data_IF_108293250723
#
_entry.id   IF_108293250723
#
_cell.length_a   1.000
_cell.length_b   1.000
_cell.length_c   1.000
_cell.angle_alpha   90.00
_cell.angle_beta   90.00
_cell.angle_gamma   90.00
#
_symmetry.space_group_name_H-M   'P 1'
#
loop_
_entity.id
_entity.type
_entity.pdbx_description
1 polymer ?
#
# COMPACT_ATOMS: atom_id res chain seq x y z
N UNK A 1 -29.20 -24.26 -25.60
CA UNK A 1 -27.54 -24.85 -24.90
C UNK A 1 -26.83 -23.57 -24.29
N UNK A 2 -27.19 -23.90 -22.94
CA UNK A 2 -25.72 -23.48 -21.83
C UNK A 2 -24.95 -24.53 -22.13
N UNK A 3 -24.03 -24.66 -22.78
CA UNK A 3 -22.64 -25.12 -22.32
C UNK A 3 -21.77 -24.38 -22.12
N UNK A 4 -20.86 -24.90 -21.38
CA UNK A 4 -19.76 -24.80 -20.37
C UNK A 4 -18.47 -25.76 -20.25
N UNK A 5 -17.42 -25.21 -20.10
CA UNK A 5 -16.47 -25.51 -20.65
C UNK A 5 -16.00 -26.67 -19.02
N UNK A 6 -15.14 -27.39 -18.90
CA UNK A 6 -14.88 -28.27 -17.95
C UNK A 6 -13.45 -28.38 -17.97
N UNK A 7 -12.32 -28.17 -16.76
CA UNK A 7 -10.87 -28.77 -17.53
C UNK A 7 -11.13 -29.94 -17.00
N UNK A 8 -10.67 -31.36 -17.51
CA UNK A 8 -10.37 -32.64 -16.92
C UNK A 8 -8.62 -32.46 -16.72
N UNK A 9 -8.18 -32.40 -15.50
CA UNK A 9 -6.97 -32.64 -14.97
C UNK A 9 -7.39 -31.98 -13.02
N UNK A 10 -8.37 -32.93 -12.53
CA UNK A 10 -8.41 -32.61 -11.49
C UNK A 10 -9.36 -31.08 -10.87
N UNK A 11 -10.51 -31.43 -10.51
CA UNK A 11 -11.56 -30.60 -9.80
C UNK A 11 -10.85 -28.87 -9.37
N UNK A 12 -10.38 -28.17 -9.66
CA UNK A 12 -10.77 -26.71 -9.99
C UNK A 12 -10.81 -25.94 -11.03
N UNK A 13 -11.85 -25.03 -11.45
CA UNK A 13 -11.85 -23.80 -12.26
C UNK A 13 -10.57 -23.15 -11.94
N UNK A 14 -9.61 -23.57 -12.82
CA UNK A 14 -8.48 -21.90 -12.81
C UNK A 14 -8.00 -22.31 -13.59
N UNK A 15 -7.03 -20.74 -13.88
CA UNK A 15 -5.94 -20.72 -15.28
C UNK A 15 -5.40 -22.17 -15.33
N UNK A 16 -4.97 -22.35 -16.91
CA UNK A 16 -4.07 -23.72 -17.25
C UNK A 16 -2.45 -22.91 -17.60
N UNK A 17 -1.78 -23.27 -16.75
CA UNK A 17 -0.30 -23.00 -16.46
C UNK A 17 0.55 -23.97 -17.94
N UNK A 18 0.92 -22.87 -19.19
CA UNK A 18 1.93 -23.70 -19.89
C UNK A 18 3.39 -22.90 -19.76
N UNK A 19 4.36 -23.51 -19.16
CA UNK A 19 5.82 -23.35 -19.53
C UNK A 19 5.95 -22.34 -20.54
N UNK A 20 6.91 -21.59 -20.35
CA UNK A 20 7.45 -20.69 -21.79
C UNK A 20 8.66 -21.40 -22.03
N UNK A 21 9.22 -21.13 -23.04
CA UNK A 21 10.44 -21.87 -23.86
C UNK A 21 10.25 -23.32 -24.41
N UNK A 22 9.00 -24.15 -24.41
CA UNK A 22 8.47 -25.01 -24.11
C UNK A 22 8.30 -24.95 -25.99
N UNK A 23 8.61 -26.26 -27.01
CA UNK A 23 7.99 -26.05 -27.87
C UNK A 23 6.59 -26.40 -28.49
N UNK A 24 5.90 -26.24 -29.65
CA UNK A 24 4.68 -26.45 -29.81
C UNK A 24 4.09 -27.74 -28.90
N UNK A 25 3.09 -27.62 -28.81
CA UNK A 25 2.84 -28.96 -27.67
C UNK A 25 1.22 -28.90 -27.35
N UNK A 26 0.66 -30.06 -26.69
CA UNK A 26 -0.70 -30.22 -25.99
C UNK A 26 0.08 -29.28 -24.69
N UNK A 27 -1.44 -28.20 -24.45
CA UNK A 27 -1.54 -27.66 -23.33
C UNK A 27 -2.64 -28.27 -22.17
N UNK A 28 -3.92 -28.90 -22.69
CA UNK A 28 -4.51 -29.49 -21.87
C UNK A 28 -6.14 -29.81 -22.81
N UNK A 29 -6.56 -31.38 -22.05
CA UNK A 29 -7.62 -31.52 -22.95
C UNK A 29 -8.92 -30.54 -22.51
N UNK A 30 -10.02 -30.24 -23.21
CA UNK A 30 -11.09 -30.10 -23.37
C UNK A 30 -11.89 -30.19 -23.05
N UNK A 31 -12.23 -30.18 -22.36
CA UNK A 31 -14.06 -31.13 -22.00
C UNK A 31 -15.27 -30.06 -21.42
N UNK A 32 -16.24 -30.46 -21.79
CA UNK A 32 -17.32 -29.89 -22.03
C UNK A 32 -18.61 -30.52 -21.41
N UNK A 33 -19.69 -29.90 -20.97
CA UNK A 33 -20.57 -30.31 -20.29
C UNK A 33 -21.83 -29.27 -20.86
N UNK A 34 -23.00 -29.90 -21.37
CA UNK A 34 -24.28 -29.51 -21.53
C UNK A 34 -25.54 -29.64 -20.21
N UNK A 35 -25.67 -28.60 -19.90
CA UNK A 35 -26.77 -28.77 -18.67
C UNK A 35 -28.30 -28.84 -19.04
N UNK A 36 -28.34 -28.55 -20.36
CA UNK A 36 -30.01 -28.71 -20.71
C UNK A 36 -30.94 -30.03 -21.31
N UNK A 37 -29.59 -31.34 -21.24
CA UNK A 37 -30.33 -32.44 -21.59
C UNK A 37 -29.42 -33.55 -22.40
N UNK A 38 -29.02 -35.27 -22.21
CA UNK A 38 -28.49 -35.80 -22.90
C UNK A 38 -28.58 -35.89 -24.35
N UNK A 39 -29.90 -35.12 -24.89
CA UNK A 39 -29.90 -35.00 -26.08
C UNK A 39 -28.73 -34.20 -27.10
N UNK A 40 -28.58 -33.00 -26.46
CA UNK A 40 -27.73 -31.86 -26.86
C UNK A 40 -26.07 -32.45 -26.45
N UNK A 41 -26.16 -33.72 -25.15
CA UNK A 41 -24.95 -34.37 -24.63
C UNK A 41 -23.44 -34.23 -25.87
N UNK A 42 -22.55 -35.08 -25.55
CA UNK A 42 -21.75 -35.33 -26.90
C UNK A 42 -21.92 -36.56 -27.77
N UNK A 43 -20.78 -36.23 -28.83
CA UNK A 43 -19.57 -35.76 -28.86
C UNK A 43 -19.65 -34.23 -28.99
N UNK A 44 -18.72 -33.46 -28.32
CA UNK A 44 -18.64 -31.83 -28.31
C UNK A 44 -17.78 -31.69 -29.85
N UNK A 45 -17.43 -30.86 -30.88
CA UNK A 45 -16.69 -30.28 -31.55
C UNK A 45 -15.93 -29.14 -30.89
N UNK A 46 -14.87 -29.00 -30.66
CA UNK A 46 -13.79 -27.78 -30.19
C UNK A 46 -13.09 -27.42 -31.24
N UNK A 47 -13.11 -25.91 -31.38
CA UNK A 47 -12.77 -25.29 -32.28
C UNK A 47 -11.92 -23.93 -31.88
N UNK A 48 -11.05 -22.97 -31.85
CA UNK A 48 -10.79 -21.65 -31.79
C UNK A 48 -11.88 -20.91 -31.93
N UNK A 49 -12.02 -20.09 -30.92
CA UNK A 49 -13.18 -19.31 -31.85
C UNK A 49 -13.61 -18.27 -32.97
N UNK A 50 -14.03 -18.59 -33.92
CA UNK A 50 -14.01 -17.38 -34.78
C UNK A 50 -13.60 -16.24 -34.86
N UNK A 51 -14.05 -15.54 -33.63
CA UNK A 51 -14.62 -14.16 -32.87
C UNK A 51 -13.09 -14.20 -32.79
N UNK A 52 -12.15 -14.93 -32.16
CA UNK A 52 -10.91 -14.71 -31.84
C UNK A 52 -10.18 -13.66 -32.17
N UNK A 53 -9.08 -12.98 -31.10
CA UNK A 53 -7.99 -12.18 -32.43
C UNK A 53 -7.51 -13.08 -32.76
N UNK A 54 -6.58 -12.25 -34.02
CA UNK A 54 -5.54 -12.76 -35.18
C UNK A 54 -4.53 -13.70 -34.11
N UNK A 55 -4.13 -12.76 -32.74
CA UNK A 55 -3.02 -13.43 -31.82
C UNK A 55 -3.58 -14.09 -31.56
N UNK A 56 -4.75 -14.76 -30.92
CA UNK A 56 -5.17 -15.89 -30.47
C UNK A 56 -5.11 -16.95 -31.62
N UNK A 57 -5.36 -16.98 -32.67
CA UNK A 57 -5.76 -17.66 -33.88
C UNK A 57 -4.37 -17.88 -33.88
N UNK A 58 -3.64 -17.43 -34.07
CA UNK A 58 -1.96 -17.28 -34.38
C UNK A 58 -0.98 -18.54 -33.68
N UNK A 59 -1.36 -18.04 -32.51
CA UNK A 59 -0.90 -19.10 -31.20
C UNK A 59 -1.24 -19.98 -30.74
N UNK A 60 -2.75 -20.13 -31.36
CA UNK A 60 -3.38 -21.55 -30.26
C UNK A 60 -3.89 -22.31 -31.28
N UNK A 61 -3.93 -23.37 -31.42
CA UNK A 61 -5.01 -24.66 -32.39
C UNK A 61 -5.87 -25.46 -31.11
N UNK A 62 -6.59 -26.10 -32.07
CA UNK A 62 -7.50 -27.64 -31.48
C UNK A 62 -7.05 -28.65 -32.12
N UNK A 63 -6.68 -29.69 -31.52
CA UNK A 63 -6.73 -31.10 -32.20
C UNK A 63 -7.46 -31.94 -31.51
N UNK A 64 -8.68 -32.31 -32.24
CA UNK A 64 -9.42 -33.24 -31.53
C UNK A 64 -10.20 -32.20 -30.08
N UNK A 65 -9.73 -32.90 -28.97
CA UNK A 65 -10.14 -32.21 -27.83
C UNK A 65 -9.26 -31.64 -27.10
N UNK A 66 -7.57 -31.19 -27.43
CA UNK A 66 -6.57 -30.89 -26.75
C UNK A 66 -6.57 -29.52 -27.39
N UNK A 67 -6.48 -28.71 -26.62
CA UNK A 67 -5.81 -27.41 -26.79
C UNK A 67 -4.02 -27.59 -26.57
N UNK A 68 -3.73 -27.16 -28.22
CA UNK A 68 -2.35 -26.87 -28.01
C UNK A 68 -1.64 -25.53 -28.69
N UNK A 69 -0.55 -25.39 -28.38
CA UNK A 69 0.05 -24.72 -28.55
C UNK A 69 0.90 -24.37 -30.27
N UNK A 70 0.72 -23.54 -30.68
CA UNK A 70 1.45 -23.46 -32.35
C UNK A 70 2.73 -22.90 -32.13
N UNK A 71 2.65 -22.03 -31.05
CA UNK A 71 4.38 -21.42 -30.69
C UNK A 71 5.02 -22.09 -29.83
N UNK A 72 6.45 -21.50 -29.41
CA UNK A 72 7.26 -21.62 -28.28
C UNK A 72 6.61 -19.88 -28.10
N UNK A 73 5.79 -20.05 -26.48
CA UNK A 73 5.72 -19.03 -25.95
C UNK A 73 6.91 -18.23 -25.07
N UNK A 74 7.16 -16.64 -25.02
CA UNK A 74 8.01 -16.39 -23.83
C UNK A 74 6.79 -15.44 -22.80
N UNK A 75 7.12 -15.32 -21.90
CA UNK A 75 6.30 -15.12 -20.44
C UNK A 75 6.90 -13.54 -20.51
N UNK A 76 7.86 -12.94 -21.03
CA UNK A 76 8.21 -11.49 -20.81
C UNK A 76 7.24 -10.57 -21.66
N UNK A 77 7.34 -11.37 -23.02
CA UNK A 77 6.72 -10.68 -24.24
C UNK A 77 5.17 -10.63 -23.74
N UNK A 78 3.92 -11.72 -23.25
CA UNK A 78 2.90 -11.59 -22.48
C UNK A 78 3.18 -12.96 -20.71
N UNK A 79 2.55 -12.69 -20.37
CA UNK A 79 2.52 -13.53 -18.98
C UNK A 79 1.02 -14.24 -19.08
N UNK A 80 -0.65 -13.82 -20.27
CA UNK A 80 -1.47 -14.48 -19.91
C UNK A 80 -2.22 -14.27 -21.05
N UNK A 81 -3.20 -15.41 -21.65
CA UNK A 81 -4.12 -15.55 -22.85
C UNK A 81 -5.33 -15.77 -22.46
N UNK A 82 -6.34 -14.95 -22.24
CA UNK A 82 -7.84 -15.49 -22.65
C UNK A 82 -8.14 -15.80 -24.02
N UNK A 83 -8.25 -17.12 -24.36
CA UNK A 83 -8.31 -18.43 -25.56
C UNK A 83 -9.40 -18.63 -25.56
N UNK A 84 -10.49 -18.14 -26.53
CA UNK A 84 -11.85 -18.34 -26.52
C UNK A 84 -11.83 -19.75 -27.55
N UNK A 85 -12.59 -20.48 -26.98
CA UNK A 85 -13.02 -21.67 -27.59
C UNK A 85 -14.58 -21.73 -27.98
N UNK A 86 -14.44 -22.09 -29.21
CA UNK A 86 -15.93 -22.90 -29.85
C UNK A 86 -15.90 -24.06 -29.37
N UNK A 87 -17.86 -24.39 -28.89
CA UNK A 87 -17.76 -25.97 -28.25
C UNK A 87 -19.31 -25.94 -29.34
N UNK A 88 -19.25 -26.99 -30.28
CA UNK A 88 -20.51 -27.19 -31.11
C UNK A 88 -20.84 -28.69 -30.72
N UNK A 89 -21.91 -28.64 -29.99
CA UNK A 89 -23.21 -29.61 -29.28
C UNK A 89 -23.30 -30.80 -30.80
N UNK A 90 -23.86 -32.08 -30.45
CA UNK A 90 -23.91 -32.78 -31.66
C UNK A 90 -25.76 -33.03 -31.49
N UNK A 91 -26.54 -31.79 -31.82
CA UNK A 91 -27.70 -31.24 -31.63
C UNK A 91 -28.37 -31.75 -33.18
N UNK A 92 -29.70 -31.32 -33.55
CA UNK A 92 -30.44 -31.58 -34.76
C UNK A 92 -31.46 -30.20 -34.75
N UNK A 93 -31.35 -29.15 -34.94
CA UNK A 93 -29.80 -28.33 -35.24
C UNK A 93 -29.13 -28.57 -34.39
N UNK A 94 -27.78 -28.48 -35.06
CA UNK A 94 -26.39 -28.33 -33.71
C UNK A 94 -26.71 -26.59 -33.43
N UNK A 95 -25.89 -26.38 -31.87
CA UNK A 95 -25.68 -24.94 -31.28
C UNK A 95 -24.26 -25.09 -31.14
N UNK A 96 -23.87 -23.73 -31.13
CA UNK A 96 -22.58 -23.28 -30.89
C UNK A 96 -22.45 -22.45 -29.69
N UNK A 97 -21.63 -23.02 -28.47
CA UNK A 97 -21.07 -22.06 -27.62
C UNK A 97 -19.99 -21.77 -27.65
N UNK A 98 -19.52 -20.10 -26.75
CA UNK A 98 -18.08 -19.62 -26.84
C UNK A 98 -18.28 -19.84 -25.07
N UNK A 99 -16.69 -20.83 -24.96
CA UNK A 99 -16.35 -20.28 -23.80
C UNK A 99 -14.84 -20.00 -23.59
N UNK A 100 -14.54 -18.92 -22.76
CA UNK A 100 -12.64 -18.41 -22.37
C UNK A 100 -12.60 -18.97 -21.35
N UNK A 101 -10.94 -19.37 -22.15
CA UNK A 101 -10.28 -20.34 -21.01
C UNK A 101 -8.85 -19.30 -21.15
N UNK A 102 -8.28 -18.99 -19.87
CA UNK A 102 -7.33 -18.69 -19.10
C UNK A 102 -5.97 -19.10 -19.43
N UNK A 103 -5.13 -19.10 -20.57
CA UNK A 103 -3.75 -19.51 -20.17
C UNK A 103 -3.01 -18.29 -19.58
N UNK A 104 -2.25 -19.71 -18.43
CA UNK A 104 -1.13 -18.40 -17.89
C UNK A 104 0.23 -19.11 -18.68
N UNK A 105 1.05 -18.15 -18.88
CA UNK A 105 2.42 -18.92 -19.18
C UNK A 105 3.66 -18.41 -18.07
N UNK A 106 3.78 -19.79 -17.49
CA UNK A 106 4.59 -19.86 -16.46
C UNK A 106 6.00 -19.79 -17.02
N UNK A 107 6.82 -18.76 -15.67
CA UNK A 107 7.82 -18.30 -15.56
C UNK A 107 9.17 -19.59 -15.52
N UNK A 108 10.14 -19.18 -16.64
CA UNK A 108 11.32 -20.14 -16.21
C UNK A 108 12.62 -18.60 -16.92
N UNK A 109 13.54 -18.97 -15.36
CA UNK A 109 14.42 -17.86 -14.94
C UNK A 109 15.53 -18.73 -16.38
N UNK A 110 15.55 -17.57 -17.55
CA UNK A 110 16.55 -17.84 -18.68
C UNK A 110 16.92 -16.30 -18.78
N UNK A 111 16.60 -14.86 -18.04
CA UNK A 111 17.22 -13.58 -18.20
C UNK A 111 18.15 -13.40 -16.86
N UNK A 112 19.23 -13.16 -17.23
CA UNK A 112 20.31 -12.59 -16.03
C UNK A 112 20.11 -11.74 -15.35
N UNK A 113 20.00 -11.31 -14.54
CA UNK A 113 20.27 -10.16 -13.30
C UNK A 113 20.65 -8.98 -14.33
N UNK A 114 20.17 -8.14 -13.24
CA UNK A 114 20.69 -6.43 -13.92
C UNK A 114 21.54 -5.57 -12.38
N UNK A 115 22.19 -4.93 -12.64
CA UNK A 115 22.27 -3.85 -11.67
C UNK A 115 21.19 -3.29 -11.25
N UNK A 116 20.66 -2.98 -10.19
CA UNK A 116 19.62 -2.54 -8.97
C UNK A 116 19.94 -1.18 -8.18
N UNK A 117 19.12 -0.04 -8.43
CA UNK A 117 19.01 0.56 -6.96
C UNK A 117 17.28 0.90 -6.29
N UNK A 118 17.46 0.97 -5.38
CA UNK A 118 16.02 1.41 -4.50
C UNK A 118 16.50 2.15 -3.95
N UNK A 119 15.12 3.03 -3.14
CA UNK A 119 15.36 3.88 -1.98
C UNK A 119 14.16 3.40 -1.13
N UNK A 120 15.17 3.47 0.23
CA UNK A 120 13.85 2.92 1.55
C UNK A 120 13.71 4.43 2.84
N UNK A 121 12.05 4.58 2.63
CA UNK A 121 12.30 5.85 3.54
C UNK A 121 11.43 5.89 4.83
N UNK A 122 12.45 5.73 6.14
CA UNK A 122 11.89 5.52 7.53
C UNK A 122 11.40 6.77 8.57
N UNK A 123 9.75 6.66 8.95
CA UNK A 123 9.88 7.49 10.41
C UNK A 123 10.34 6.58 11.35
N UNK A 124 10.96 6.99 12.23
CA UNK A 124 11.64 6.32 13.74
C UNK A 124 10.60 7.10 14.71
N UNK A 125 9.89 6.45 15.05
CA UNK A 125 9.33 7.06 15.69
C UNK A 125 9.88 7.51 17.26
N UNK A 126 10.24 8.97 18.09
CA UNK A 126 11.10 8.61 18.77
C UNK A 126 12.29 8.24 18.61
N UNK A 127 13.03 7.50 17.55
CA UNK A 127 14.17 7.06 17.78
C UNK A 127 14.02 5.59 18.60
N UNK A 128 13.04 5.25 18.64
CA UNK A 128 12.67 3.94 19.45
C UNK A 128 12.40 2.38 18.91
N UNK A 129 12.45 2.97 17.61
CA UNK A 129 12.08 1.68 16.42
C UNK A 129 13.03 0.14 16.89
N UNK A 130 12.38 -0.81 17.22
CA UNK A 130 12.76 -2.01 17.50
C UNK A 130 14.07 -2.23 15.88
N UNK A 131 14.71 -3.46 15.93
CA UNK A 131 14.64 -4.40 14.52
C UNK A 131 13.99 -4.65 14.18
N UNK A 132 14.04 -4.00 12.73
CA UNK A 132 12.85 -3.91 11.89
C UNK A 132 13.48 -4.08 10.26
N UNK A 133 12.60 -4.99 9.96
CA UNK A 133 12.62 -5.43 8.38
C UNK A 133 12.22 -4.02 7.78
N UNK A 134 13.29 -3.38 6.97
CA UNK A 134 12.83 -1.96 6.12
C UNK A 134 12.21 -2.51 4.75
N UNK A 135 13.02 -3.19 3.77
CA UNK A 135 12.66 -3.74 2.55
C UNK A 135 13.96 -4.79 2.08
N UNK A 136 14.15 -4.97 0.80
CA UNK A 136 14.85 -6.28 0.19
C UNK A 136 15.93 -5.06 -0.38
N UNK A 137 17.14 -5.97 -0.66
CA UNK A 137 18.23 -5.57 -1.71
C UNK A 137 17.39 -5.73 -3.48
N UNK A 138 17.29 -4.67 -4.04
CA UNK A 138 16.72 -4.99 -5.27
C UNK A 138 18.00 -5.04 -6.48
N UNK A 139 17.68 -5.66 -7.49
CA UNK A 139 18.03 -6.02 -8.73
C UNK A 139 17.06 -6.11 -9.81
N UNK A 140 17.19 -5.47 -11.07
CA UNK A 140 16.62 -5.49 -11.79
C UNK A 140 16.56 -7.00 -12.82
N UNK A 141 15.35 -7.59 -12.78
CA UNK A 141 15.33 -8.48 -13.36
C UNK A 141 13.85 -8.90 -13.98
N UNK A 142 13.48 -9.56 -15.02
CA UNK A 142 12.77 -10.15 -16.14
C UNK A 142 11.98 -11.03 -15.31
N UNK A 143 12.45 -11.92 -14.37
CA UNK A 143 11.71 -13.18 -14.31
C UNK A 143 11.18 -13.14 -12.68
N UNK A 144 10.36 -13.76 -12.70
CA UNK A 144 9.38 -13.91 -11.46
C UNK A 144 9.54 -15.17 -10.29
N UNK A 145 9.99 -15.33 -9.40
CA UNK A 145 10.28 -16.42 -8.25
C UNK A 145 11.86 -16.90 -8.75
N UNK A 146 12.28 -16.01 -8.95
CA UNK A 146 14.40 -16.39 -9.05
C UNK A 146 15.02 -16.09 -7.68
N UNK A 147 14.15 -16.19 -6.79
CA UNK A 147 15.07 -15.87 -5.53
C UNK A 147 16.05 -16.77 -5.01
N UNK A 148 15.70 -17.67 -4.81
CA UNK A 148 16.06 -19.17 -4.53
C UNK A 148 17.44 -19.10 -5.61
N UNK A 149 17.72 -18.71 -6.17
CA UNK A 149 19.02 -18.78 -7.34
C UNK A 149 20.13 -17.60 -6.92
N UNK A 150 19.89 -16.58 -6.03
CA UNK A 150 20.12 -15.49 -5.97
C UNK A 150 20.90 -15.36 -3.87
N UNK A 151 21.98 -15.05 -4.32
CA UNK A 151 22.26 -14.60 -2.96
C UNK A 151 23.19 -13.19 -2.68
N UNK A 152 23.07 -13.12 -1.87
CA UNK A 152 23.09 -11.27 -1.57
C UNK A 152 24.43 -10.75 -0.24
N UNK A 153 25.12 -9.98 -0.80
CA UNK A 153 26.70 -10.03 0.41
C UNK A 153 26.46 -8.58 0.41
N UNK A 154 27.21 -7.75 1.84
CA UNK A 154 27.70 -6.66 1.43
C UNK A 154 29.37 -6.25 0.44
N UNK A 155 28.99 -5.22 -0.28
CA UNK A 155 30.14 -5.08 -1.24
C UNK A 155 31.14 -5.08 -0.65
N UNK A 156 31.56 -4.73 0.19
CA UNK A 156 33.14 -4.38 0.88
C UNK A 156 33.26 -5.43 1.61
N UNK A 157 32.55 -6.74 1.97
CA UNK A 157 32.54 -7.73 2.60
C UNK A 157 32.50 -7.46 4.20
N UNK A 158 32.18 -6.72 4.38
CA UNK A 158 31.57 -6.51 6.25
C UNK A 158 30.41 -6.12 6.33
N UNK A 159 29.77 -6.64 7.79
CA UNK A 159 28.86 -5.79 8.06
C UNK A 159 28.95 -4.60 8.59
N UNK A 160 27.70 -4.09 8.79
CA UNK A 160 26.92 -2.60 8.64
C UNK A 160 26.94 -2.46 10.33
N UNK A 161 27.69 -1.19 11.18
CA UNK A 161 27.22 -1.13 11.95
C UNK A 161 25.63 -1.01 12.52
N UNK A 162 24.80 -0.42 11.36
CA UNK A 162 23.36 0.32 11.61
C UNK A 162 22.07 -0.70 11.15
N UNK A 163 22.86 -1.56 9.93
CA UNK A 163 21.57 -2.84 9.15
C UNK A 163 22.49 -4.10 8.89
N UNK A 164 21.90 -4.57 9.25
CA UNK A 164 21.73 -6.58 9.03
C UNK A 164 21.34 -6.93 7.60
N UNK A 165 21.87 -8.32 7.39
CA UNK A 165 21.52 -8.63 6.36
C UNK A 165 21.33 -9.86 6.04
N UNK A 166 20.74 -10.44 5.14
CA UNK A 166 19.57 -11.61 5.14
C UNK A 166 20.23 -12.45 3.72
N UNK A 167 21.47 -13.29 3.82
CA UNK A 167 22.27 -13.52 2.71
C UNK A 167 21.26 -13.85 1.60
N UNK A 168 20.44 -14.84 2.19
CA UNK A 168 19.89 -15.48 1.46
C UNK A 168 18.46 -15.33 0.80
N UNK A 169 17.89 -14.19 1.34
CA UNK A 169 16.62 -13.43 0.80
C UNK A 169 16.65 -12.00 0.44
N UNK A 170 18.19 -11.69 0.65
CA UNK A 170 18.46 -9.86 0.49
C UNK A 170 17.72 -9.04 1.79
N UNK A 171 16.92 -9.42 2.57
CA UNK A 171 16.31 -8.78 3.56
C UNK A 171 16.99 -7.75 4.13
N UNK A 172 17.25 -6.63 4.30
CA UNK A 172 17.83 -5.51 5.29
C UNK A 172 17.00 -5.21 6.64
N UNK A 173 17.72 -5.27 7.57
CA UNK A 173 17.14 -4.98 8.77
C UNK A 173 17.80 -4.08 9.50
N UNK A 174 17.21 -2.80 9.79
CA UNK A 174 17.26 -2.00 10.02
C UNK A 174 17.80 -1.93 11.91
N UNK A 175 18.86 -2.05 12.63
CA UNK A 175 19.24 -2.74 13.92
C UNK A 175 18.44 -1.30 14.79
N UNK A 176 18.18 -1.72 15.70
CA UNK A 176 18.08 -0.52 17.10
C UNK A 176 19.01 0.29 17.23
N UNK A 177 18.33 1.84 17.05
CA UNK A 177 19.12 2.71 18.10
C UNK A 177 19.87 3.62 16.76
N UNK A 178 19.82 2.45 15.45
CA UNK A 178 19.89 3.46 13.90
C UNK A 178 20.11 5.14 14.06
N UNK A 179 21.09 6.17 14.23
CA UNK A 179 20.78 7.40 13.72
C UNK A 179 20.03 7.77 12.77
N UNK A 180 19.31 9.29 13.23
CA UNK A 180 18.85 9.82 11.83
C UNK A 180 20.06 10.37 10.79
N UNK A 181 20.36 9.97 9.43
CA UNK A 181 20.93 10.07 8.17
C UNK A 181 20.13 9.44 7.21
N UNK A 182 21.11 9.84 6.39
CA UNK A 182 21.04 8.92 4.83
C UNK A 182 22.24 8.47 4.40
N UNK A 183 21.73 6.84 4.69
CA UNK A 183 23.10 5.91 4.42
C UNK A 183 23.11 5.29 2.94
N UNK A 184 24.16 4.92 2.37
CA UNK A 184 24.26 4.75 1.04
C UNK A 184 24.65 3.05 1.26
N UNK A 185 23.86 2.05 1.23
CA UNK A 185 24.16 0.76 1.09
C UNK A 185 24.67 0.31 0.12
N UNK A 186 25.49 -0.88 0.04
CA UNK A 186 26.50 -1.45 -1.27
C UNK A 186 26.34 -2.81 -1.08
N UNK A 187 25.58 -3.40 -2.05
CA UNK A 187 25.68 -4.78 -1.86
C UNK A 187 25.99 -5.60 -3.78
N UNK A 188 26.72 -6.94 -3.19
CA UNK A 188 26.82 -7.72 -4.41
C UNK A 188 25.75 -9.09 -4.78
N UNK A 189 24.74 -9.27 -5.51
CA UNK A 189 24.46 -10.04 -5.77
C UNK A 189 24.79 -10.82 -6.47
N UNK A 190 24.58 -12.55 -5.89
CA UNK A 190 25.03 -13.37 -6.93
C UNK A 190 23.93 -14.20 -7.32
N UNK A 191 24.04 -14.71 -8.62
CA UNK A 191 23.16 -15.96 -9.27
C UNK A 191 23.35 -16.67 -9.55
N UNK A 192 23.00 -17.89 -9.79
CA UNK A 192 23.29 -18.76 -10.80
C UNK A 192 21.81 -19.81 -10.55
N UNK A 193 21.73 -20.27 -11.99
CA UNK A 193 20.58 -20.78 -11.75
C UNK A 193 20.98 -21.71 -13.39
N UNK A 194 20.01 -22.82 -13.55
CA UNK A 194 20.39 -24.11 -14.53
C UNK A 194 20.69 -23.10 -16.02
N UNK A 195 19.92 -21.94 -16.34
CA UNK A 195 19.86 -21.03 -18.12
C UNK A 195 20.27 -20.29 -17.80
N UNK A 196 21.13 -19.49 -16.71
CA UNK A 196 21.83 -18.57 -16.11
C UNK A 196 23.51 -19.09 -15.47
N UNK A 197 24.73 -18.78 -16.22
CA UNK A 197 26.25 -18.79 -15.99
C UNK A 197 26.06 -17.97 -14.38
N UNK A 198 26.68 -18.49 -13.58
CA UNK A 198 26.98 -17.37 -12.14
C UNK A 198 27.54 -16.51 -12.58
N UNK A 199 26.92 -15.31 -12.54
CA UNK A 199 27.37 -14.21 -11.84
C UNK A 199 27.48 -12.91 -11.24
N UNK A 200 27.75 -11.58 -10.76
CA UNK A 200 27.69 -10.91 -10.30
C UNK A 200 27.44 -9.55 -10.28
N UNK A 201 26.23 -9.09 -9.91
CA UNK A 201 25.71 -7.33 -10.23
C UNK A 201 26.11 -6.96 -9.08
N UNK A 202 26.11 -5.78 -9.23
CA UNK A 202 26.04 -4.75 -7.85
C UNK A 202 25.14 -4.10 -7.74
N UNK A 203 24.49 -4.16 -6.47
CA UNK A 203 22.98 -3.20 -6.30
C UNK A 203 23.32 -2.12 -5.19
N UNK A 204 22.53 -0.80 -5.32
CA UNK A 204 22.61 -0.23 -4.46
C UNK A 204 21.01 0.26 -3.62
N UNK A 205 20.95 0.23 -2.45
CA UNK A 205 19.87 0.93 -1.13
C UNK A 205 20.33 2.10 -1.34
N UNK A 206 19.55 3.26 -1.31
CA UNK A 206 19.73 4.67 -0.30
C UNK A 206 18.40 4.42 0.78
N UNK A 207 18.86 4.27 2.10
CA UNK A 207 18.16 4.71 3.23
C UNK A 207 18.14 5.86 3.71
N UNK A 208 16.78 6.68 4.09
CA UNK A 208 16.80 7.90 4.85
C UNK A 208 15.99 7.42 5.80
N UNK A 209 16.44 7.16 6.87
CA UNK A 209 16.09 7.64 8.43
C UNK A 209 15.84 8.66 9.13
N UNK A 210 14.40 9.04 9.15
CA UNK A 210 14.01 10.58 10.18
C UNK A 210 13.12 10.07 11.02
N UNK A 211 13.46 11.10 12.18
CA UNK A 211 13.37 10.95 13.42
C UNK A 211 12.16 11.82 13.33
N UNK A 212 11.09 11.43 14.21
CA UNK A 212 9.91 11.77 14.19
C UNK A 212 9.35 11.99 15.47
N UNK A 213 9.03 13.31 17.14
CA UNK A 213 9.02 13.45 17.54
C UNK A 213 7.45 13.31 18.07
N UNK A 214 6.90 12.81 19.35
CA UNK A 214 5.39 12.71 20.03
C UNK A 214 4.87 13.84 19.63
N UNK A 215 5.03 15.21 20.00
CA UNK A 215 4.15 16.24 18.99
C UNK A 215 4.23 16.49 17.69
N UNK A 216 4.44 15.29 16.75
CA UNK A 216 4.41 15.75 15.28
C UNK A 216 3.29 14.46 15.21
N UNK A 217 3.12 13.80 15.94
CA UNK A 217 2.13 12.65 15.72
C UNK A 217 1.03 13.09 16.51
N UNK A 218 1.02 13.50 17.90
CA UNK A 218 -0.24 14.28 18.70
C UNK A 218 -1.07 15.09 17.68
N UNK A 219 -0.20 16.32 16.91
CA UNK A 219 -1.19 17.51 16.31
C UNK A 219 -0.57 17.33 14.59
N UNK A 220 -1.39 15.43 14.83
CA UNK A 220 -1.17 15.06 13.03
C UNK A 220 -1.96 15.42 12.71
N UNK A 221 -2.60 15.75 10.97
CA UNK A 221 -3.75 15.29 10.54
C UNK A 221 -3.42 14.30 10.04
N UNK A 222 -5.43 13.71 9.77
CA UNK A 222 -5.76 12.63 9.02
C UNK A 222 -6.48 12.43 8.03
N UNK A 223 -6.20 11.69 6.77
CA UNK A 223 -7.20 11.49 5.68
C UNK A 223 -7.13 10.22 5.63
N UNK A 224 -8.54 9.72 4.83
CA UNK A 224 -9.40 8.66 4.62
C UNK A 224 -9.51 8.51 3.50
N UNK A 225 -8.74 7.44 2.47
CA UNK A 225 -9.12 7.73 0.77
C UNK A 225 -9.82 6.08 0.99
N UNK A 226 -10.78 6.31 -0.47
CA UNK A 226 -11.26 5.07 -1.04
C UNK A 226 -10.51 4.45 -2.45
N UNK A 227 -10.55 2.92 -2.69
CA UNK A 227 -10.23 2.31 -3.78
C UNK A 227 -8.42 2.72 -3.86
N UNK A 228 -7.15 2.62 -2.98
CA UNK A 228 -6.02 2.81 -3.09
C UNK A 228 -5.40 1.85 -2.61
N UNK A 229 -4.66 0.85 -2.93
CA UNK A 229 -3.57 0.81 -1.78
C UNK A 229 -2.13 1.42 -1.37
N UNK A 230 -1.80 1.06 0.03
CA UNK A 230 -0.61 1.30 0.49
C UNK A 230 0.61 1.23 -0.41
N UNK A 231 1.00 0.73 -1.22
CA UNK A 231 1.82 0.44 -2.26
C UNK A 231 1.49 1.55 -3.22
N UNK A 232 0.44 1.64 -3.48
CA UNK A 232 -0.04 2.20 -5.29
C UNK A 232 -0.13 3.85 -4.74
N UNK A 233 -0.05 4.01 -3.52
CA UNK A 233 -0.07 5.26 -2.75
C UNK A 233 1.21 5.86 -2.45
N UNK A 234 2.49 5.00 -2.29
CA UNK A 234 3.80 5.29 -2.28
C UNK A 234 4.49 4.76 -3.61
N UNK A 235 4.05 4.26 -4.69
CA UNK A 235 4.78 4.01 -5.86
C UNK A 235 4.66 4.65 -6.55
N UNK A 236 6.11 5.41 -7.54
CA UNK A 236 6.29 6.80 -8.19
C UNK A 236 5.73 6.74 -9.88
N UNK A 237 4.94 7.27 -9.80
CA UNK A 237 4.27 7.37 -11.52
C UNK A 237 5.49 7.88 -12.30
N UNK A 238 5.03 7.78 -13.50
CA UNK A 238 6.49 8.13 -15.10
C UNK A 238 7.28 9.13 -14.59
N UNK A 239 6.67 10.07 -13.95
CA UNK A 239 7.29 11.47 -13.68
C UNK A 239 8.24 11.37 -12.12
N UNK A 240 8.47 10.35 -11.91
CA UNK A 240 8.87 9.79 -10.42
C UNK A 240 8.29 10.74 -9.21
N UNK A 241 6.92 11.00 -9.62
CA UNK A 241 5.88 11.37 -8.35
C UNK A 241 4.99 10.69 -7.76
N UNK A 242 4.83 10.28 -6.46
CA UNK A 242 3.88 9.49 -5.93
C UNK A 242 3.13 10.43 -5.66
N UNK A 243 1.96 9.38 -4.78
CA UNK A 243 0.51 10.25 -4.08
C UNK A 243 0.72 10.67 -3.16
N UNK A 244 1.81 10.05 -2.31
CA UNK A 244 2.95 10.47 -1.10
C UNK A 244 2.95 11.90 -1.21
N UNK A 245 4.35 11.86 -2.23
CA UNK A 245 4.97 13.54 -2.62
C UNK A 245 3.54 14.34 -2.73
N UNK A 246 3.10 14.25 -3.89
CA UNK A 246 1.81 15.15 -3.87
C UNK A 246 1.10 15.77 -3.00
N UNK A 247 0.64 14.68 -1.78
CA UNK A 247 0.02 14.88 -1.36
C UNK A 247 0.99 15.95 0.01
N UNK A 248 2.34 15.73 0.14
CA UNK A 248 3.33 16.40 0.83
C UNK A 248 3.47 17.70 0.36
N UNK A 249 3.60 17.88 -1.18
CA UNK A 249 4.07 19.35 -1.82
C UNK A 249 2.43 20.49 -1.76
N UNK A 250 1.23 19.94 -1.57
CA UNK A 250 -0.03 20.17 -1.61
C UNK A 250 -0.13 20.78 -0.29
N UNK A 251 0.22 19.86 0.67
CA UNK A 251 -0.09 20.62 2.26
C UNK A 251 1.66 21.45 2.53
N UNK A 252 2.31 21.43 1.72
CA UNK A 252 3.49 22.57 2.33
C UNK A 252 3.10 24.11 1.62
N UNK A 253 2.83 23.88 0.67
CA UNK A 253 1.96 24.78 -0.33
C UNK A 253 0.84 26.01 0.43
N UNK A 254 -0.04 24.76 1.45
CA UNK A 254 -1.33 25.53 1.76
C UNK A 254 -1.06 26.21 2.87
N UNK A 255 -0.09 25.05 3.55
CA UNK A 255 0.13 25.73 5.11
C UNK A 255 1.78 26.81 4.89
N UNK A 256 2.22 27.25 3.93
CA UNK A 256 3.33 28.39 3.55
C UNK A 256 4.41 27.87 4.72
N UNK A 257 4.87 26.26 3.96
CA UNK A 257 6.15 25.74 4.79
C UNK A 257 7.05 25.47 3.83
N UNK A 258 8.22 24.76 3.83
CA UNK A 258 8.92 23.80 3.14
C UNK A 258 8.61 22.51 2.85
N UNK A 259 8.73 21.83 1.58
CA UNK A 259 8.80 20.45 1.33
C UNK A 259 9.04 19.89 3.25
N UNK A 260 10.34 19.84 3.33
CA UNK A 260 10.89 19.05 4.81
C UNK A 260 10.20 19.13 5.62
N UNK A 261 9.33 20.12 5.93
CA UNK A 261 8.55 20.85 7.17
C UNK A 261 7.51 19.92 7.13
N UNK A 262 7.06 18.87 6.14
CA UNK A 262 5.97 18.16 5.90
C UNK A 262 6.25 17.01 6.02
N UNK A 263 5.72 15.83 6.92
CA UNK A 263 5.73 14.27 7.25
C UNK A 263 4.90 14.33 7.00
N UNK A 264 4.81 13.00 5.64
CA UNK A 264 3.90 11.86 5.55
C UNK A 264 3.85 10.45 6.35
N UNK A 265 3.57 9.92 7.75
CA UNK A 265 4.65 9.00 8.41
C UNK A 265 3.30 8.23 8.50
N UNK A 266 2.31 7.87 8.58
CA UNK A 266 1.37 6.87 8.66
C UNK A 266 1.00 6.80 7.00
N UNK A 267 1.14 5.53 6.40
CA UNK A 267 0.41 4.97 5.61
C UNK A 267 -0.07 3.58 5.42
N UNK A 268 -1.30 3.42 5.86
CA UNK A 268 -1.69 1.50 5.95
C UNK A 268 -3.13 2.15 6.03
N UNK A 269 -3.81 0.23 5.57
CA UNK A 269 -5.02 0.15 5.14
C UNK A 269 -5.80 0.22 6.92
N UNK A 270 -6.79 0.97 6.52
CA UNK A 270 -8.01 1.07 7.68
C UNK A 270 -8.05 -0.43 8.64
N UNK A 271 -7.35 -0.17 9.81
CA UNK A 271 -7.89 -2.08 10.39
C UNK A 271 -8.74 -2.11 10.97
N UNK A 272 -10.29 -1.07 10.94
CA UNK A 272 -11.56 -1.22 11.18
C UNK A 272 -11.96 -1.63 9.92
N UNK A 273 -11.58 -1.75 8.91
CA UNK A 273 -11.85 -2.21 7.12
C UNK A 273 -11.82 -3.16 6.72
N UNK A 274 -12.60 -4.17 7.17
CA UNK A 274 -12.18 -5.91 6.99
C UNK A 274 -11.66 -6.08 5.34
N UNK A 275 -12.29 -5.31 4.54
CA UNK A 275 -12.33 -5.09 2.98
C UNK A 275 -10.77 -4.33 2.15
N UNK A 276 -10.40 -4.09 3.27
CA UNK A 276 -8.95 -3.19 3.34
C UNK A 276 -9.22 -2.10 1.81
N UNK A 277 -10.27 -1.77 1.66
CA UNK A 277 -10.55 -0.66 0.90
C UNK A 277 -10.52 0.47 0.74
N UNK A 278 -10.06 0.80 2.46
CA UNK A 278 -9.71 2.28 2.55
C UNK A 278 -8.11 2.39 3.67
N UNK A 279 -7.83 3.45 2.72
CA UNK A 279 -6.37 3.89 3.01
C UNK A 279 -5.89 5.18 4.35
N UNK A 280 -5.59 4.61 5.22
CA UNK A 280 -5.44 5.81 6.25
C UNK A 280 -3.81 6.39 6.10
N UNK A 281 -4.12 7.99 6.03
CA UNK A 281 -3.03 8.76 5.79
C UNK A 281 -2.59 9.28 7.39
N UNK A 282 -1.81 9.99 7.28
CA UNK A 282 -1.41 10.33 9.19
C UNK A 282 0.22 11.29 8.25
N UNK A 283 -0.18 12.81 8.81
CA UNK A 283 0.77 13.61 8.69
C UNK A 283 0.96 15.04 9.41
N UNK A 284 2.06 15.69 9.49
CA UNK A 284 2.46 16.82 10.24
C UNK A 284 3.00 17.49 9.36
N UNK A 285 3.11 18.74 9.83
CA UNK A 285 3.53 20.08 9.52
C UNK A 285 4.43 20.77 10.11
N UNK A 286 4.99 22.22 9.96
CA UNK A 286 6.16 22.62 11.48
C UNK A 286 6.34 23.60 10.52
N UNK A 287 6.63 24.70 11.14
CA UNK A 287 7.15 25.93 10.92
C UNK A 287 8.37 26.67 12.34
N UNK A 288 8.15 26.04 13.30
CA UNK A 288 9.03 25.98 14.18
C UNK A 288 7.96 26.73 15.48
N UNK A 289 7.09 26.06 16.25
CA UNK A 289 6.97 24.57 16.27
C UNK A 289 5.67 23.91 15.38
N UNK A 290 5.33 22.45 15.51
CA UNK A 290 4.14 21.82 14.76
C UNK A 290 2.88 22.77 14.94
N UNK A 291 2.52 22.85 13.69
CA UNK A 291 1.03 23.20 13.33
C UNK A 291 -0.14 22.45 14.28
N UNK A 292 -0.89 22.78 15.23
CA UNK A 292 -2.24 21.98 15.62
C UNK A 292 -2.59 21.62 14.42
N UNK A 293 -3.61 20.25 15.16
CA UNK A 293 -3.86 18.97 14.00
C UNK A 293 -5.54 20.15 13.38
N UNK A 294 -5.86 21.03 14.05
CA UNK A 294 -7.30 21.66 13.45
C UNK A 294 -6.59 22.92 12.47
N UNK A 295 -5.78 23.29 12.23
CA UNK A 295 -4.68 24.26 11.29
C UNK A 295 -4.68 23.28 9.88
N UNK A 296 -3.88 22.09 10.23
CA UNK A 296 -3.99 20.73 9.36
C UNK A 296 -4.85 20.52 8.06
N UNK A 297 -6.17 20.23 9.34
CA UNK A 297 -7.37 19.71 9.07
C UNK A 297 -7.82 21.03 8.19
N UNK A 298 -8.38 21.71 8.42
CA UNK A 298 -8.77 23.21 8.07
C UNK A 298 -8.75 23.33 6.50
N UNK A 299 -7.12 23.19 6.32
CA UNK A 299 -6.34 23.48 5.21
C UNK A 299 -6.95 22.22 4.55
N UNK A 300 -6.75 20.89 4.14
CA UNK A 300 -7.09 20.22 3.53
C UNK A 300 -8.80 20.52 3.22
N UNK A 301 -9.80 20.47 3.96
CA UNK A 301 -10.79 20.78 3.91
C UNK A 301 -11.67 22.14 2.87
N UNK A 302 -11.05 22.93 3.19
CA UNK A 302 -11.06 24.23 2.17
C UNK A 302 -10.23 23.84 0.75
N UNK A 303 -9.61 23.14 0.57
CA UNK A 303 -8.66 22.42 -0.44
C UNK A 303 -9.54 21.22 -1.03
N UNK A 304 -10.26 20.66 -0.83
CA UNK A 304 -10.54 18.99 -0.68
C UNK A 304 -10.61 18.78 -1.95
N UNK A 305 -11.44 19.38 -2.98
CA UNK A 305 -11.48 19.54 -4.74
C UNK A 305 -10.28 19.37 -4.83
N UNK A 306 -9.03 20.19 -4.76
CA UNK A 306 -7.84 20.33 -5.28
C UNK A 306 -7.48 19.36 -5.05
N UNK A 307 -7.43 18.69 -4.10
CA UNK A 307 -6.77 17.84 -3.76
C UNK A 307 -7.05 16.14 -4.26
N UNK A 308 -8.60 15.77 -4.31
CA UNK A 308 -8.83 14.84 -4.88
C UNK A 308 -8.54 14.64 -6.21
N UNK A 309 -8.82 15.88 -6.81
CA UNK A 309 -8.51 15.94 -8.59
C UNK A 309 -6.65 15.89 -8.91
N UNK A 310 -5.98 16.32 -7.51
CA UNK A 310 -4.43 16.07 -8.18
C UNK A 310 -4.06 14.77 -7.67
N UNK A 311 -4.64 14.24 -6.25
CA UNK A 311 -4.41 12.69 -6.46
C UNK A 311 -5.14 11.95 -7.14
N UNK A 312 -6.23 12.21 -7.62
CA UNK A 312 -7.36 11.18 -8.43
C UNK A 312 -7.54 10.20 -7.44
N UNK A 313 -7.81 10.87 -6.34
CA UNK A 313 -8.44 9.78 -5.43
C UNK A 313 -9.81 10.54 -4.41
N UNK A 314 -10.49 9.39 -3.78
CA UNK A 314 -11.62 9.74 -3.10
C UNK A 314 -11.33 10.11 -1.94
N UNK A 315 -11.32 11.42 -1.27
CA UNK A 315 -11.44 11.91 0.07
C UNK A 315 -12.57 11.16 0.89
N UNK A 316 -13.07 10.13 1.74
CA UNK A 316 -13.59 9.60 2.44
C UNK A 316 -13.92 10.75 3.87
N UNK A 317 -12.66 10.88 4.91
CA UNK A 317 -12.43 11.35 5.89
C UNK A 317 -11.50 12.47 6.07
N UNK A 318 -11.71 13.66 6.76
CA UNK A 318 -10.25 14.20 6.71
C UNK A 318 -10.54 14.03 8.44
N UNK A 319 -9.80 14.19 9.44
CA UNK A 319 -9.74 14.28 10.79
C UNK A 319 -10.40 12.83 11.03
N UNK A 320 -10.01 11.99 10.96
CA UNK A 320 -10.76 10.47 10.78
C UNK A 320 -11.04 9.75 12.32
N UNK A 321 -12.08 9.38 12.41
CA UNK A 321 -13.25 9.69 13.49
C UNK A 321 -14.08 8.13 13.49
N UNK A 322 -13.43 7.26 14.59
CA UNK A 322 -14.11 5.79 13.99
C UNK A 322 -15.47 6.09 15.25
N UNK A 323 -15.66 7.14 15.71
CA UNK A 323 -17.09 7.33 16.22
C UNK A 323 -18.15 7.98 15.89
N UNK A 324 -17.74 8.30 14.60
CA UNK A 324 -18.59 9.45 13.47
C UNK A 324 -19.89 8.96 13.67
N UNK A 325 -20.23 6.95 13.50
CA UNK A 325 -21.88 6.24 13.26
C UNK A 325 -21.60 6.10 14.51
N UNK A 326 -22.51 6.58 15.55
CA UNK A 326 -23.08 6.29 16.93
C UNK A 326 -23.64 4.65 16.49
N UNK A 327 -23.64 3.94 17.60
CA UNK A 327 -23.69 2.65 17.94
C UNK A 327 -22.85 1.06 16.65
N UNK A 328 -21.81 2.04 16.72
CA UNK A 328 -21.36 1.36 15.12
C UNK A 328 -20.29 0.23 16.34
N UNK A 329 -19.44 0.92 17.23
CA UNK A 329 -18.42 0.31 17.68
C UNK A 329 -18.64 -0.02 19.03
N UNK A 330 -19.57 1.23 19.66
CA UNK A 330 -19.85 1.26 21.06
C UNK A 330 -21.32 1.23 21.32
N UNK A 331 -21.86 0.65 22.49
CA UNK A 331 -23.28 0.01 22.77
C UNK A 331 -23.88 1.63 23.43
N UNK A 332 -22.72 2.52 24.18
CA UNK A 332 -22.87 4.09 25.18
C UNK A 332 -21.65 4.66 24.33
N UNK A 333 -21.35 5.60 25.12
CA UNK A 333 -20.10 6.39 24.54
C UNK A 333 -18.64 6.00 24.00
N UNK A 334 -18.33 6.96 23.09
CA UNK A 334 -17.31 6.44 22.14
C UNK A 334 -16.59 7.41 22.23
N UNK A 335 -15.34 7.59 22.24
CA UNK A 335 -14.04 8.71 22.24
C UNK A 335 -12.57 7.96 21.16
N UNK A 336 -12.85 8.99 20.60
CA UNK A 336 -11.42 8.45 19.31
C UNK A 336 -10.26 8.66 20.30
N UNK A 337 -9.73 7.36 20.47
CA UNK A 337 -7.92 7.22 20.97
C UNK A 337 -6.91 7.30 19.80
N UNK A 338 -6.06 8.13 19.67
CA UNK A 338 -4.75 7.74 18.68
C UNK A 338 -3.26 6.83 19.47
N UNK A 339 -4.05 5.73 18.79
CA UNK A 339 -2.77 4.62 19.41
C UNK A 339 -1.56 4.44 18.50
N UNK A 340 -0.55 4.98 19.00
CA UNK A 340 0.82 5.11 18.53
C UNK A 340 1.86 3.98 19.28
N UNK A 341 1.97 3.51 18.45
CA UNK A 341 3.41 2.18 18.36
C UNK A 341 4.92 2.77 17.73
N UNK A 342 5.51 2.54 18.89
CA UNK A 342 6.99 2.18 18.27
C UNK A 342 7.75 1.32 17.18
N UNK A 343 6.53 0.03 17.06
CA UNK A 343 6.79 -0.76 16.07
C UNK A 343 6.42 -0.39 15.11
N UNK A 344 7.13 -0.08 13.37
CA UNK A 344 6.85 0.35 12.45
C UNK A 344 6.05 -0.50 11.75
N UNK A 345 5.44 0.22 10.43
CA UNK A 345 4.47 -0.73 9.67
C UNK A 345 5.05 -0.55 8.40
N UNK A 346 5.66 -1.21 7.53
CA UNK A 346 6.66 -1.71 6.34
C UNK A 346 5.26 -1.42 5.08
N UNK A 347 5.84 -0.26 3.72
CA UNK A 347 5.35 -0.86 2.64
C UNK A 347 5.82 -1.17 1.66
N UNK A 348 6.16 -1.88 0.93
CA UNK A 348 7.19 -2.29 -0.24
C UNK A 348 6.55 -2.33 -1.54
N UNK A 349 7.41 -1.83 -2.77
CA UNK A 349 6.86 -1.65 -4.08
C UNK A 349 8.74 -2.58 -4.19
N UNK A 350 8.13 -2.72 -6.12
CA UNK A 350 9.77 -3.43 -6.68
C UNK A 350 10.69 -2.04 -6.32
N UNK A 351 10.42 -1.13 -6.43
CA UNK A 351 11.93 -0.17 -6.10
C UNK A 351 12.20 1.09 -5.01
N UNK A 352 10.75 0.64 -4.33
CA UNK A 352 10.82 1.89 -2.66
C UNK A 352 10.38 1.07 -2.02
N UNK A 353 10.76 1.41 -0.96
CA UNK A 353 9.99 0.67 0.53
C UNK A 353 10.22 2.18 1.59
N UNK A 354 8.42 2.25 2.02
CA UNK A 354 8.40 3.07 3.17
C UNK A 354 7.74 2.20 4.47
N UNK A 355 8.58 2.67 5.60
CA UNK A 355 8.60 2.50 6.67
C UNK A 355 8.23 3.57 7.81
N UNK A 356 6.71 3.36 8.16
CA UNK A 356 6.09 4.61 9.14
C UNK A 356 5.45 4.04 10.25
N UNK A 357 5.46 5.23 10.98
CA UNK A 357 4.23 4.93 12.19
C UNK A 357 3.34 4.41 12.03
N UNK A 358 2.97 3.39 13.04
CA UNK A 358 1.58 3.30 12.98
C UNK A 358 0.81 3.72 14.07
N UNK A 359 0.27 4.88 13.33
CA UNK A 359 -0.52 6.00 14.36
C UNK A 359 -2.02 5.35 14.32
N UNK A 360 -2.85 4.81 14.80
CA UNK A 360 -4.00 4.59 14.77
C UNK A 360 -5.10 4.67 15.11
N UNK A 361 -6.44 5.76 14.67
CA UNK A 361 -7.48 5.98 15.37
C UNK A 361 -8.11 4.57 15.97
N UNK A 362 -8.41 4.36 17.20
CA UNK A 362 -9.02 3.56 17.52
C UNK A 362 -9.94 4.03 18.74
N UNK A 363 -11.43 3.13 18.47
CA UNK A 363 -13.16 3.72 18.84
C UNK A 363 -12.40 3.14 20.40
N UNK A 364 -12.85 4.30 21.57
CA UNK A 364 -13.11 3.51 22.64
C UNK A 364 -14.19 4.39 23.61
N UNK A 365 -14.90 3.02 24.27
CA UNK A 365 -16.00 2.54 24.50
C UNK A 365 -16.03 2.98 26.43
N UNK A 366 -15.55 4.35 26.38
CA UNK A 366 -15.39 4.98 27.90
C UNK A 366 -15.56 6.55 27.48
N UNK A 367 -16.17 7.51 28.35
CA UNK A 367 -15.80 8.75 28.67
C UNK A 367 -14.94 9.33 29.74
N UNK A 368 -13.36 8.51 29.81
CA UNK A 368 -12.92 9.67 30.76
C UNK A 368 -12.02 10.56 29.80
N UNK A 369 -12.58 11.47 29.96
CA UNK A 369 -11.50 12.68 29.47
C UNK A 369 -10.16 12.69 30.35
N UNK A 370 -9.04 12.32 30.29
CA UNK A 370 -8.25 12.15 31.48
C UNK A 370 -7.73 14.05 31.71
N UNK A 371 -8.25 14.41 32.33
CA UNK A 371 -7.71 15.95 33.08
C UNK A 371 -6.12 15.83 33.17
N UNK A 372 -5.72 16.00 32.11
CA UNK A 372 -4.08 16.17 32.15
C UNK A 372 -4.25 17.80 32.39
N UNK A 373 -3.57 17.96 33.48
CA UNK A 373 -3.60 19.71 33.78
C UNK A 373 -2.47 20.25 32.93
N UNK A 374 -2.64 20.93 32.17
CA UNK A 374 -1.25 21.63 30.93
C UNK A 374 -1.46 22.90 31.18
N UNK A 375 -0.34 23.50 31.82
CA UNK A 375 -0.31 24.95 31.83
C UNK A 375 0.43 25.18 30.25
N UNK A 376 0.14 26.62 29.56
CA UNK A 376 0.41 27.07 28.61
C UNK A 376 1.71 28.57 29.18
N UNK A 377 2.03 29.09 28.09
CA UNK A 377 2.55 30.42 28.45
C UNK A 377 3.54 30.32 29.26
N UNK A 378 4.08 29.55 30.37
CA UNK A 378 5.36 29.36 31.28
C UNK A 378 4.67 29.05 32.34
N UNK A 379 3.11 28.63 32.26
CA UNK A 379 2.48 28.43 33.38
C UNK A 379 3.16 27.37 34.32
N UNK A 380 2.75 27.12 35.48
CA UNK A 380 3.19 26.27 36.81
C UNK A 380 1.80 25.19 37.34
N UNK A 381 2.20 23.64 36.81
CA UNK A 381 0.73 22.93 37.16
C UNK A 381 0.94 22.65 39.12
N UNK A 382 -0.12 22.97 39.19
CA UNK A 382 0.07 23.19 41.07
C UNK A 382 -1.38 22.49 41.19
N UNK A 383 -1.49 21.14 41.60
CA UNK A 383 -2.72 20.46 41.80
C UNK A 383 -3.46 20.22 40.40
N UNK A 384 -4.73 20.66 40.41
CA UNK A 384 -5.69 20.69 39.54
C UNK A 384 -6.03 21.89 38.73
N UNK A 385 -4.83 22.64 39.24
CA UNK A 385 -4.89 23.93 38.83
C UNK A 385 -3.13 24.26 37.73
N UNK A 386 -3.68 26.02 37.30
CA UNK A 386 -2.57 26.23 36.69
C UNK A 386 -1.88 27.22 37.16
N UNK A 387 -0.71 27.89 38.02
CA UNK A 387 -0.28 28.61 38.36
C UNK A 387 0.37 29.98 37.32
N UNK A 388 -0.17 30.90 36.26
CA UNK A 388 0.21 31.70 35.45
C UNK A 388 1.00 32.70 35.60
N UNK A 389 1.89 33.38 34.61
CA UNK A 389 2.64 34.12 34.45
C UNK A 389 1.68 35.73 34.30
N UNK A 390 2.13 36.64 34.68
CA UNK A 390 0.70 37.85 34.14
C UNK A 390 0.95 38.16 33.29
N UNK A 391 -0.88 38.42 32.91
CA UNK A 391 -1.24 38.84 31.32
C UNK A 391 -1.68 37.00 31.27
N UNK A 392 -1.71 36.33 31.35
CA UNK A 392 -2.36 35.00 30.95
C UNK A 392 -3.26 34.46 32.07
N UNK A 393 -4.69 34.57 32.10
CA UNK A 393 -5.93 34.52 33.00
C UNK A 393 -6.84 33.80 33.17
N UNK A 394 -6.25 32.58 32.02
CA UNK A 394 -6.82 31.42 31.62
C UNK A 394 -6.63 30.44 32.95
N UNK A 395 -7.41 29.52 33.04
CA UNK A 395 -8.02 28.45 33.90
C UNK A 395 -6.28 27.45 33.71
N UNK A 396 -5.64 26.95 32.51
CA UNK A 396 -4.17 26.94 31.99
C UNK A 396 -3.35 27.96 31.56
N UNK A 397 -3.43 29.28 32.03
CA UNK A 397 -2.76 30.08 31.67
C UNK A 397 -2.59 30.23 29.91
N UNK A 398 -3.98 30.60 29.21
CA UNK A 398 -4.44 30.98 27.99
C UNK A 398 -4.80 32.18 28.48
N UNK A 399 -4.87 33.18 27.45
CA UNK A 399 -5.62 34.31 27.08
C UNK A 399 -7.23 34.14 26.63
N UNK A 400 -7.99 34.18 27.48
CA UNK A 400 -8.99 34.35 27.25
C UNK A 400 -10.03 35.23 26.90
N UNK A 401 -9.46 36.17 26.47
CA UNK A 401 -9.99 36.90 25.06
C UNK A 401 -9.16 37.28 24.07
N UNK A 402 -9.85 37.01 22.87
CA UNK A 402 -8.81 37.48 21.64
C UNK A 402 -9.88 38.07 20.94
N UNK A 403 -9.33 39.87 20.72
CA UNK A 403 -10.12 40.24 19.54
C UNK A 403 -10.05 40.02 17.97
N UNK A 404 -10.98 40.36 16.69
CA UNK A 404 -10.80 39.81 15.84
C UNK A 404 -11.21 41.51 14.95
N UNK A 405 -10.15 41.46 13.86
CA UNK A 405 -10.13 42.83 13.67
C UNK A 405 -10.46 42.55 11.88
N UNK A 406 -11.31 42.79 11.17
CA UNK A 406 -11.37 42.63 9.81
C UNK A 406 -12.24 40.46 9.17
N UNK A 407 -11.38 40.02 8.92
CA UNK A 407 -10.92 39.02 8.44
C UNK A 407 -10.60 38.04 9.32
N UNK A 408 -10.77 38.08 10.76
CA UNK A 408 -10.34 37.10 11.30
C UNK A 408 -10.81 35.93 11.67
N UNK A 409 -10.17 34.65 12.06
CA UNK A 409 -11.12 33.52 12.50
C UNK A 409 -10.29 32.92 13.46
N UNK A 410 -10.99 31.91 14.04
CA UNK A 410 -10.13 31.37 15.21
C UNK A 410 -10.62 29.68 14.85
N UNK A 411 -9.71 28.98 15.10
CA UNK A 411 -9.59 27.42 14.95
C UNK A 411 -9.41 26.91 16.48
N UNK A 412 -10.43 25.48 17.40
CA UNK A 412 -10.91 25.40 18.09
C UNK A 412 -10.69 23.91 17.96
N UNK A 413 -10.06 22.71 18.89
CA UNK A 413 -10.09 21.86 18.54
C UNK A 413 -11.39 21.26 18.91
N UNK A 414 -12.01 19.76 18.19
CA UNK A 414 -13.80 19.46 17.81
C UNK A 414 -13.57 19.22 18.94
N UNK A 415 -15.32 19.50 20.24
CA UNK A 415 -15.59 18.47 21.11
C UNK A 415 -15.65 17.25 21.49
N UNK A 416 -15.21 16.84 22.19
CA UNK A 416 -15.27 15.62 23.18
C UNK A 416 -16.27 15.02 22.93
N UNK A 417 -17.09 14.48 22.36
CA UNK A 417 -18.53 13.71 22.71
C UNK A 417 -18.63 13.22 23.89
N UNK A 418 -19.20 13.07 25.01
CA UNK A 418 -19.82 12.61 25.83
C UNK A 418 -21.10 12.61 26.31
N UNK A 419 -21.80 11.40 26.94
CA UNK A 419 -22.88 10.86 27.05
C UNK A 419 -23.81 12.25 27.88
N UNK A 420 -23.15 12.75 28.57
CA UNK A 420 -23.58 14.07 29.26
C UNK A 420 -22.72 14.94 28.43
N UNK A 421 -23.02 16.18 27.77
CA UNK A 421 -22.21 17.61 27.48
C UNK A 421 -22.58 18.57 27.80
N UNK A 422 -21.99 19.50 28.52
CA UNK A 422 -23.12 20.68 29.52
C UNK A 422 -21.82 21.82 28.53
N UNK A 423 -22.32 22.36 27.43
CA UNK A 423 -21.97 23.68 26.96
C UNK A 423 -22.26 25.04 27.88
N UNK A 424 -21.51 26.03 28.54
CA UNK A 424 -22.08 27.04 28.74
C UNK A 424 -21.30 28.46 27.96
N UNK A 425 -21.86 29.11 27.47
CA UNK A 425 -20.98 29.92 26.25
C UNK A 425 -20.75 31.40 27.85
#
# INVERSE_FOLDING_TARGET
SRVSINQTTVLQPGPVVWRENQPPGIITTLNAKDNDGPENGGPFKYAIAGSASSEIQSKFGVSGNDLTALVTFDREEKKSYQVQISITDNGIPAMTGTSTLTVVIGDVNDNAMKKGSSDIFIYNYKGEAPDTEIGRVYVEDLDDWDLPDKTFRWADGRSHENFDLSDSTGMITMLRGTPQDSYLLKFLVTEEAPLIPRHTVEAVVNVTVKVIPEEAVDKSGSIRFAGITAEEFITPDSHGMSKKSMLQARLARWLNTSLDNVDVFTVLHSPHNTNQSQLDVRFSAHGSPYYAAEKINAAIVENGRELERTLGLKVLMVNIDECLVEKLYCESSCTNFLNKSNVPSAVHTNTTSFVGVKAVVDPLCNCNVPQKVVCYNGGTPVGDMCECTEGYDGPHCEIVGIGFVGNGWALYPPFSSCEDSHISL
#
